data_IF_521814018687
#
_entry.id   IF_521814018687
#
_cell.length_a   1.000
_cell.length_b   1.000
_cell.length_c   1.000
_cell.angle_alpha   90.00
_cell.angle_beta   90.00
_cell.angle_gamma   90.00
#
_symmetry.space_group_name_H-M   'P 1'
#
loop_
_entity.id
_entity.type
_entity.pdbx_description
1 polymer ?
#
# COMPACT_ATOMS: atom_id res chain seq x y z
N UNK A 1 14.73 9.18 -0.57
CA UNK A 1 13.70 8.56 -1.92
C UNK A 1 12.18 9.44 -1.97
N UNK A 2 11.93 9.35 -3.26
CA UNK A 2 10.61 9.96 -3.11
C UNK A 2 9.71 8.74 -3.14
N UNK A 3 8.68 8.82 -1.87
CA UNK A 3 7.77 7.53 -2.06
C UNK A 3 6.11 7.96 -2.34
N UNK A 4 5.84 7.20 -3.04
CA UNK A 4 4.21 7.80 -3.49
C UNK A 4 3.31 6.57 -2.50
N UNK A 5 2.47 7.56 -1.68
CA UNK A 5 1.58 6.79 -0.72
C UNK A 5 0.42 6.80 -0.98
N UNK A 6 -0.23 5.83 -1.00
CA UNK A 6 -2.02 6.20 -1.34
C UNK A 6 -2.11 5.78 0.39
N UNK A 7 -3.95 6.62 0.65
CA UNK A 7 -4.10 6.43 1.53
C UNK A 7 -3.38 7.13 2.94
N UNK A 8 -2.32 8.12 2.67
CA UNK A 8 -1.18 8.98 3.10
C UNK A 8 -1.96 9.62 4.16
N UNK A 9 -2.71 10.11 4.33
CA UNK A 9 -4.25 11.25 4.94
C UNK A 9 -4.85 10.50 5.93
N UNK A 10 -4.79 9.13 5.86
CA UNK A 10 -5.31 7.94 6.72
C UNK A 10 -5.00 7.67 8.00
N UNK A 11 -5.47 6.96 9.22
CA UNK A 11 -5.11 6.47 10.65
C UNK A 11 -3.50 5.87 10.39
N UNK A 12 -3.30 5.15 9.48
CA UNK A 12 -2.44 4.18 9.23
C UNK A 12 -1.35 5.15 8.87
N UNK A 13 -2.11 5.94 7.61
CA UNK A 13 -1.03 6.60 6.15
C UNK A 13 -0.67 7.60 6.93
N UNK A 14 -1.09 8.42 8.12
CA UNK A 14 -0.82 9.95 8.19
C UNK A 14 0.73 9.22 9.22
N UNK A 15 0.75 8.31 9.86
CA UNK A 15 1.84 7.92 11.25
C UNK A 15 3.09 7.24 9.79
N UNK A 16 2.54 6.90 8.92
CA UNK A 16 3.67 6.27 8.02
C UNK A 16 4.18 7.67 6.91
N UNK A 17 3.71 8.63 6.95
CA UNK A 17 3.81 9.03 6.35
C UNK A 17 4.87 10.42 7.20
N UNK A 18 4.49 10.24 8.44
CA UNK A 18 5.51 11.07 9.62
C UNK A 18 6.59 10.12 9.53
N UNK A 19 6.79 9.04 9.72
CA UNK A 19 7.93 8.23 10.23
C UNK A 19 9.29 8.28 8.62
N UNK A 20 8.15 8.16 7.67
CA UNK A 20 8.80 8.51 6.04
C UNK A 20 10.01 9.74 6.14
N UNK A 21 9.23 10.92 6.10
CA UNK A 21 9.93 12.19 6.40
C UNK A 21 10.62 12.34 7.38
N UNK A 22 10.34 11.94 8.66
CA UNK A 22 11.82 11.62 9.71
C UNK A 22 13.03 10.86 9.10
N UNK A 23 12.79 10.09 8.66
CA UNK A 23 13.84 9.17 7.83
C UNK A 23 14.62 9.81 6.56
N UNK A 24 14.43 11.09 6.83
CA UNK A 24 14.89 11.90 5.25
C UNK A 24 14.06 12.00 4.11
N UNK A 25 12.76 10.90 3.72
CA UNK A 25 12.40 10.54 2.46
C UNK A 25 11.56 11.82 2.17
N UNK A 26 11.13 12.25 0.87
CA UNK A 26 10.34 12.65 0.36
C UNK A 26 8.69 11.86 0.17
N UNK A 27 7.51 12.14 0.87
CA UNK A 27 5.99 11.58 0.63
C UNK A 27 5.59 12.48 -0.25
N UNK A 28 5.08 11.61 -1.55
CA UNK A 28 3.77 11.97 -2.42
C UNK A 28 2.60 11.08 -2.36
N UNK A 29 1.66 12.16 -1.39
CA UNK A 29 0.33 11.60 -0.89
C UNK A 29 -0.40 11.42 -1.66
N UNK A 30 -1.40 10.54 -2.30
CA UNK A 30 -2.91 10.55 -2.64
C UNK A 30 -3.66 11.04 -2.21
N UNK A 31 -4.20 12.34 -2.59
CA UNK A 31 -6.18 13.21 -2.18
C UNK A 31 -6.87 13.35 -2.53
N UNK A 32 -7.78 12.70 -2.60
CA UNK A 32 -9.42 12.74 -3.10
C UNK A 32 -10.10 13.64 -2.70
N UNK A 33 -10.09 14.23 -1.58
CA UNK A 33 -10.40 15.78 -0.96
C UNK A 33 -9.95 16.61 -0.81
N UNK A 34 -10.48 17.84 -0.25
CA UNK A 34 -9.55 19.09 0.00
C UNK A 34 -8.79 18.56 1.50
N UNK A 35 -9.73 18.25 2.57
CA UNK A 35 -9.46 17.85 3.78
C UNK A 35 -8.50 17.06 3.53
N UNK A 36 -8.08 16.10 2.94
CA UNK A 36 -6.73 14.92 2.60
C UNK A 36 -5.75 16.03 2.22
N UNK A 37 -6.08 17.07 1.40
CA UNK A 37 -4.85 17.56 0.96
C UNK A 37 -4.36 18.42 1.79
N UNK A 38 -5.28 19.47 2.82
CA UNK A 38 -5.11 20.25 3.93
C UNK A 38 -4.36 19.00 5.01
N UNK A 39 -4.82 17.75 5.19
CA UNK A 39 -3.80 16.45 5.88
C UNK A 39 -2.68 16.42 5.71
N UNK A 40 -2.06 16.45 4.37
CA UNK A 40 -0.92 16.01 3.78
C UNK A 40 -0.22 17.42 4.00
N UNK A 41 -0.67 18.62 3.63
CA UNK A 41 0.07 19.77 3.57
C UNK A 41 0.80 19.65 4.75
N UNK A 42 -0.50 19.88 5.77
CA UNK A 42 0.21 19.84 7.57
C UNK A 42 1.40 18.68 8.31
N UNK A 43 1.41 17.55 7.27
CA UNK A 43 2.33 16.24 7.70
C UNK A 43 3.91 17.00 6.98
N UNK A 44 3.90 17.88 5.89
CA UNK A 44 5.24 18.25 5.22
C UNK A 44 4.98 17.33 4.09
N UNK A 45 4.19 16.83 3.46
CA UNK A 45 4.10 15.84 2.24
C UNK A 45 3.23 16.79 0.91
N UNK A 46 4.20 16.20 -0.05
CA UNK A 46 3.85 16.47 -1.91
C UNK A 46 2.26 16.08 -1.63
N UNK A 47 1.49 17.07 -2.33
CA UNK A 47 -0.06 16.39 -2.73
C UNK A 47 -0.05 16.01 -4.12
N UNK A 48 -1.10 14.55 -4.45
CA UNK A 48 -0.67 14.39 -5.70
C UNK A 48 -2.24 14.03 -5.27
N UNK A 49 -2.78 14.69 -6.80
CA UNK A 49 -4.63 14.50 -6.65
C UNK A 49 -5.17 13.38 -7.26
N UNK A 50 -5.91 12.73 -6.84
CA UNK A 50 -6.72 11.70 -7.70
C UNK A 50 -7.24 10.56 -6.79
N UNK A 51 -7.35 9.29 -7.19
CA UNK A 51 -8.38 8.38 -6.26
C UNK A 51 -7.98 7.25 -6.53
N UNK A 52 -8.54 5.94 -6.11
CA UNK A 52 -8.43 4.64 -6.15
C UNK A 52 -8.84 4.14 -7.73
N UNK A 53 -9.79 4.86 -8.16
CA UNK A 53 -10.66 4.48 -9.26
C UNK A 53 -9.88 5.62 -10.80
N UNK A 54 -9.11 6.40 -10.47
CA UNK A 54 -8.12 7.22 -11.22
C UNK A 54 -7.05 6.69 -11.36
N UNK A 55 -7.07 5.23 -12.33
CA UNK A 55 -5.53 4.68 -12.34
C UNK A 55 -4.69 5.23 -13.44
N UNK A 56 -5.07 6.19 -14.20
CA UNK A 56 -3.91 7.28 -14.54
C UNK A 56 -3.47 8.02 -13.87
N UNK A 57 -3.90 9.14 -12.64
CA UNK A 57 -3.36 9.26 -11.63
C UNK A 57 -1.99 8.43 -10.98
N UNK A 58 -3.27 6.98 -10.74
CA UNK A 58 -1.83 6.10 -9.71
C UNK A 58 -0.48 5.77 -10.28
N UNK A 59 -0.82 5.84 -11.98
CA UNK A 59 0.35 5.28 -12.66
C UNK A 59 1.23 6.49 -13.05
N UNK A 60 1.00 7.50 -13.00
CA UNK A 60 1.97 8.74 -12.47
C UNK A 60 2.23 8.65 -11.60
N UNK A 61 1.67 8.98 -10.40
CA UNK A 61 2.31 8.91 -8.83
C UNK A 61 2.96 7.76 -8.24
N UNK A 62 2.88 6.40 -9.19
CA UNK A 62 4.03 5.16 -8.94
C UNK A 62 5.50 6.15 -10.22
N UNK A 63 4.93 5.82 -11.29
CA UNK A 63 6.24 6.37 -12.29
C UNK A 63 6.75 7.03 -11.72
N UNK A 64 6.42 8.44 -11.43
CA UNK A 64 7.27 9.72 -10.78
C UNK A 64 7.68 9.70 -9.48
N UNK A 65 8.00 8.40 -8.71
CA UNK A 65 8.18 7.73 -7.69
C UNK A 65 9.39 6.71 -7.18
N UNK A 66 10.56 6.83 -6.41
CA UNK A 66 11.44 5.84 -6.12
C UNK A 66 10.51 4.53 -5.79
N UNK A 67 9.88 4.45 -4.97
CA UNK A 67 9.03 3.60 -4.80
C UNK A 67 7.21 3.90 -4.48
N UNK A 68 6.99 2.76 -3.45
CA UNK A 68 5.49 3.00 -3.20
C UNK A 68 4.64 2.13 -2.20
N UNK A 69 4.10 2.96 -1.48
CA UNK A 69 3.03 2.01 -0.34
C UNK A 69 2.02 2.26 -0.79
N UNK A 70 1.29 1.66 -0.76
CA UNK A 70 -0.16 1.09 -0.67
C UNK A 70 -1.25 1.06 0.24
N UNK A 71 -1.70 1.91 1.23
CA UNK A 71 -2.23 1.89 2.10
C UNK A 71 -4.19 2.07 2.18
N UNK A 72 -4.20 2.48 0.83
CA UNK A 72 -5.66 3.24 0.86
C UNK A 72 -6.69 1.58 1.04
N UNK A 73 -7.85 1.67 1.60
CA UNK A 73 -9.25 1.11 1.17
C UNK A 73 -10.18 1.31 1.41
N UNK A 74 -11.26 1.36 0.71
CA UNK A 74 -12.61 1.77 0.44
C UNK A 74 -13.11 0.92 1.88
N UNK A 75 -13.17 1.83 3.01
CA UNK A 75 -13.80 1.08 3.79
C UNK A 75 -15.63 1.00 3.84
N UNK A 76 -16.13 0.80 2.99
CA UNK A 76 -17.73 0.58 2.73
C UNK A 76 -17.81 -0.87 2.74
N UNK A 77 -18.15 -1.50 3.80
CA UNK A 77 -18.08 -3.09 3.86
C UNK A 77 -19.79 -3.73 3.55
N UNK A 78 -19.97 -2.81 2.72
CA UNK A 78 -21.97 -3.32 2.16
C UNK A 78 -21.27 -3.15 1.01
N UNK A 79 -20.55 -2.50 0.20
CA UNK A 79 -19.72 -3.15 -0.76
C UNK A 79 -18.02 -3.71 -1.05
N UNK A 80 -18.14 -4.55 -0.01
CA UNK A 80 -16.78 -5.25 0.36
C UNK A 80 -16.21 -5.71 -0.82
N UNK A 81 -17.38 -6.48 -1.88
CA UNK A 81 -16.89 -7.22 -3.22
C UNK A 81 -16.47 -6.47 -4.30
N UNK A 82 -16.96 -4.89 -4.10
CA UNK A 82 -16.73 -3.71 -5.21
C UNK A 82 -15.51 -3.12 -5.08
N UNK A 83 -15.35 -3.22 -3.34
CA UNK A 83 -13.83 -2.57 -2.85
C UNK A 83 -13.18 -3.14 -3.22
N UNK A 84 -12.99 -4.95 -3.03
CA UNK A 84 -12.15 -5.83 -3.08
C UNK A 84 -11.36 -5.36 -4.86
N UNK A 85 -12.45 -5.67 -5.82
CA UNK A 85 -12.18 -5.09 -7.21
C UNK A 85 -11.49 -3.51 -7.45
N UNK A 86 -11.76 -2.80 -6.87
CA UNK A 86 -11.18 -1.11 -6.64
C UNK A 86 -9.88 -1.37 -6.29
N UNK A 87 -10.11 -2.02 -4.81
CA UNK A 87 -8.00 -2.21 -5.11
C UNK A 87 -7.39 -2.79 -5.98
N UNK A 88 -7.74 -4.22 -6.44
CA UNK A 88 -6.99 -4.91 -7.19
C UNK A 88 -6.62 -4.12 -8.38
N UNK A 89 -7.41 -3.45 -9.09
CA UNK A 89 -7.29 -2.92 -9.94
C UNK A 89 -6.11 -1.31 -10.09
N UNK A 90 -6.29 -1.28 -8.66
CA UNK A 90 -5.04 0.07 -8.28
C UNK A 90 -3.74 -0.50 -7.78
N UNK A 91 -4.13 -2.19 -7.30
CA UNK A 91 -2.62 -2.49 -7.17
C UNK A 91 -1.67 -2.83 -8.61
N UNK A 92 -2.88 -3.26 -9.20
CA UNK A 92 -2.15 -3.78 -10.93
C UNK A 92 -2.27 -2.47 -11.80
N UNK A 93 -2.64 -1.67 -11.81
CA UNK A 93 -2.24 -0.15 -12.46
C UNK A 93 -0.87 0.37 -11.52
N UNK A 94 -0.40 0.21 -11.03
CA UNK A 94 0.59 0.95 -10.34
C UNK A 94 1.86 -0.12 -10.32
N UNK A 95 1.03 -1.49 -10.24
CA UNK A 95 2.01 -2.76 -10.59
C UNK A 95 2.86 -2.98 -11.73
N UNK A 96 2.07 -2.66 -12.91
CA UNK A 96 2.46 -2.56 -14.29
C UNK A 96 3.34 -1.31 -14.50
N UNK A 97 3.56 -0.09 -14.17
CA UNK A 97 4.14 0.86 -14.38
C UNK A 97 5.85 0.64 -13.41
N UNK A 98 5.40 -0.02 -12.71
CA UNK A 98 6.61 -0.37 -11.76
C UNK A 98 7.16 -1.88 -12.12
N UNK A 99 6.73 -2.47 -13.07
CA UNK A 99 7.33 -3.90 -13.82
C UNK A 99 8.99 -3.72 -14.34
N UNK A 100 9.93 -3.91 -14.22
CA UNK A 100 11.38 -4.41 -14.61
C UNK A 100 12.10 -2.56 -13.95
N UNK A 101 11.42 -2.07 -13.12
CA UNK A 101 12.18 -0.74 -12.88
C UNK A 101 12.97 -1.32 -11.28
N UNK A 102 12.90 -2.29 -10.83
CA UNK A 102 13.27 -2.50 -9.48
C UNK A 102 13.10 -1.52 -8.28
N UNK A 103 12.12 -0.76 -8.32
CA UNK A 103 11.30 -0.02 -7.51
C UNK A 103 10.79 -1.08 -6.66
N UNK A 104 10.84 -0.59 -5.23
CA UNK A 104 9.61 -0.83 -4.00
C UNK A 104 8.38 -0.48 -3.97
N UNK A 105 7.17 -1.74 -4.31
CA UNK A 105 5.69 -1.80 -3.85
C UNK A 105 5.76 -3.20 -2.50
N UNK A 106 5.19 -1.70 -2.00
CA UNK A 106 4.04 -2.42 -0.39
C UNK A 106 2.78 -2.22 -0.69
N UNK A 107 2.48 -3.29 -0.77
CA UNK A 107 0.95 -3.40 -0.63
C UNK A 107 0.25 -4.55 0.96
N UNK A 108 -0.78 -3.46 0.94
CA UNK A 108 -1.06 -3.96 2.49
C UNK A 108 -2.32 -4.78 2.28
N UNK A 109 -2.07 -6.13 3.43
CA UNK A 109 -3.28 -7.00 2.95
C UNK A 109 -4.79 -6.94 4.76
N UNK A 110 -5.05 -7.50 4.83
CA UNK A 110 -5.93 -7.91 5.68
C UNK A 110 -5.61 -9.47 6.42
N UNK A 111 -4.88 -9.15 7.46
CA UNK A 111 -4.63 -10.49 8.41
C UNK A 111 -5.68 -11.79 8.55
N UNK A 112 -6.81 -10.76 8.80
CA UNK A 112 -8.18 -11.53 9.47
C UNK A 112 -8.42 -12.35 8.36
N UNK A 113 -8.22 -12.31 6.86
CA UNK A 113 -8.28 -12.98 5.61
C UNK A 113 -7.79 -14.23 5.40
N UNK A 114 -7.03 -14.88 6.38
CA UNK A 114 -5.87 -15.52 6.26
C UNK A 114 -6.50 -17.09 6.59
N UNK A 115 -6.90 -17.11 7.81
CA UNK A 115 -7.55 -18.17 8.51
C UNK A 115 -8.37 -17.52 9.67
N UNK A 116 -9.73 -18.27 9.65
CA UNK A 116 -10.54 -18.05 10.81
C UNK A 116 -10.19 -18.64 12.54
N UNK A 117 -9.50 -20.05 12.40
CA UNK A 117 -9.28 -21.01 13.25
C UNK A 117 -7.81 -21.12 13.72
N UNK A 118 -6.63 -20.33 13.52
CA UNK A 118 -5.13 -20.97 13.94
C UNK A 118 -4.65 -19.44 14.00
N UNK A 119 -3.75 -19.64 14.54
CA UNK A 119 -2.54 -18.56 15.16
C UNK A 119 -1.96 -18.18 13.55
N UNK A 120 -2.04 -17.32 13.42
CA UNK A 120 -1.57 -16.64 11.81
C UNK A 120 0.21 -15.90 12.45
N UNK A 121 1.12 -16.32 11.21
CA UNK A 121 2.27 -16.25 11.25
C UNK A 121 2.21 -15.57 9.78
N UNK A 122 3.64 -14.39 9.95
CA UNK A 122 4.09 -13.93 8.63
C UNK A 122 4.69 -14.94 7.56
N UNK A 123 4.55 -16.17 8.03
CA UNK A 123 5.14 -17.39 7.00
C UNK A 123 3.90 -17.87 6.20
N UNK A 124 2.83 -17.73 6.36
CA UNK A 124 1.31 -18.28 6.22
C UNK A 124 1.02 -17.51 5.20
N UNK A 125 0.25 -17.74 3.59
CA UNK A 125 0.10 -17.60 2.64
C UNK A 125 -1.78 -18.02 2.86
N UNK A 126 -2.57 -16.88 2.45
CA UNK A 126 -3.81 -16.90 2.45
C UNK A 126 -4.23 -18.19 0.62
N UNK A 127 -4.91 -18.88 2.00
CA UNK A 127 -5.71 -19.84 0.63
C UNK A 127 -6.87 -18.87 -0.53
N UNK A 128 -6.53 -19.43 -1.44
CA UNK A 128 -6.94 -18.95 -2.73
C UNK A 128 -8.67 -19.22 -2.47
N UNK A 129 -9.42 -19.26 -1.42
CA UNK A 129 -10.66 -19.04 -1.56
C UNK A 129 -11.30 -18.28 -2.34
N UNK A 130 -12.13 -18.90 -3.34
CA UNK A 130 -13.11 -17.76 -3.84
C UNK A 130 -13.77 -17.01 -3.01
N UNK A 131 -14.30 -16.90 -2.14
CA UNK A 131 -14.91 -16.56 -1.03
C UNK A 131 -14.90 -15.16 -0.18
N UNK A 132 -13.79 -14.89 -0.58
CA UNK A 132 -13.10 -13.68 0.04
C UNK A 132 -12.75 -12.87 -1.12
N UNK A 133 -13.22 -11.36 -1.58
CA UNK A 133 -13.59 -10.45 -2.42
C UNK A 133 -12.14 -9.99 -2.42
N UNK A 134 -11.40 -9.66 -1.08
CA UNK A 134 -10.29 -8.87 -1.03
C UNK A 134 -9.27 -9.82 -1.85
N UNK A 135 -8.71 -9.51 -3.06
CA UNK A 135 -7.49 -9.85 -3.37
C UNK A 135 -5.71 -9.33 -3.41
N UNK A 136 -5.72 -8.51 -2.43
CA UNK A 136 -4.93 -7.14 -2.69
C UNK A 136 -3.73 -8.31 -2.50
N UNK A 137 -3.39 -9.66 -1.48
CA UNK A 137 -2.26 -9.76 -1.13
C UNK A 137 -1.78 -10.75 -2.53
N UNK A 138 -2.82 -11.31 -3.19
CA UNK A 138 -2.56 -12.02 -4.80
C UNK A 138 -2.03 -11.39 -5.74
N UNK A 139 -2.73 -10.06 -5.66
CA UNK A 139 -2.31 -9.12 -6.69
C UNK A 139 -1.10 -8.94 -6.49
N UNK A 140 -0.70 -8.05 -4.95
CA UNK A 140 0.79 -8.23 -4.84
C UNK A 140 1.55 -8.69 -5.43
N UNK A 141 1.75 -10.68 -4.77
CA UNK A 141 2.09 -11.13 -5.50
C UNK A 141 2.64 -11.86 -6.41
N UNK A 142 1.69 -11.74 -7.24
CA UNK A 142 1.48 -11.90 -9.00
C UNK A 142 2.71 -10.87 -9.49
N UNK A 143 2.85 -9.61 -9.08
CA UNK A 143 4.05 -8.96 -9.03
C UNK A 143 5.67 -9.11 -8.48
N UNK A 144 5.13 -9.61 -7.72
CA UNK A 144 6.74 -9.96 -7.59
C UNK A 144 7.10 -11.42 -8.03
N UNK A 145 6.04 -12.47 -7.84
CA UNK A 145 6.59 -13.53 -9.06
C UNK A 145 6.74 -13.60 -10.32
N UNK A 146 6.10 -12.11 -11.01
CA UNK A 146 6.78 -11.71 -12.57
C UNK A 146 8.51 -11.53 -12.35
N UNK A 147 9.13 -11.35 -11.52
CA UNK A 147 10.12 -10.62 -10.94
C UNK A 147 11.27 -11.64 -10.79
N UNK A 148 12.06 -12.22 -11.10
CA UNK A 148 13.33 -12.57 -10.68
C UNK A 148 14.00 -11.20 -10.59
N UNK A 149 14.13 -10.05 -10.23
CA UNK A 149 14.87 -9.45 -9.96
C UNK A 149 14.31 -7.98 -8.46
N UNK A 150 13.06 -8.56 -8.11
CA UNK A 150 12.06 -7.73 -7.16
C UNK A 150 12.86 -7.63 -5.84
N UNK A 151 13.30 -6.56 -5.05
CA UNK A 151 13.63 -6.56 -3.58
C UNK A 151 12.54 -6.97 -3.13
N UNK A 152 12.70 -7.41 -1.88
CA UNK A 152 11.86 -8.57 -0.97
C UNK A 152 10.66 -7.36 -0.53
N UNK A 153 9.24 -8.35 -1.06
CA UNK A 153 7.83 -7.59 -0.91
C UNK A 153 7.85 -8.18 0.91
N UNK A 154 8.08 -7.37 1.47
CA UNK A 154 8.17 -7.11 3.32
C UNK A 154 6.52 -6.53 3.62
N UNK A 155 5.63 -7.76 3.73
CA UNK A 155 4.44 -7.52 4.28
C UNK A 155 4.83 -6.65 5.71
N UNK A 156 3.50 -5.36 5.39
CA UNK A 156 3.41 -4.69 6.90
C UNK A 156 2.79 -5.70 7.95
N UNK A 157 3.44 -6.51 8.35
CA UNK A 157 3.24 -6.91 9.57
C UNK A 157 3.71 -5.85 10.92
N UNK A 158 2.86 -6.82 12.22
CA UNK A 158 3.13 -5.61 13.31
C UNK A 158 4.45 -5.89 13.82
N UNK A 159 5.26 -7.02 13.36
CA UNK A 159 6.58 -6.87 13.45
C UNK A 159 7.50 -5.64 12.98
N UNK A 160 7.07 -5.20 11.45
CA UNK A 160 7.73 -3.96 11.47
C UNK A 160 7.57 -2.77 11.94
N UNK A 161 6.77 -2.97 12.93
CA UNK A 161 6.20 -1.59 13.49
C UNK A 161 6.84 -1.76 14.97
N UNK A 162 7.41 -2.81 15.61
CA UNK A 162 7.72 -2.85 17.33
C UNK A 162 9.29 -1.42 17.07
N UNK A 163 9.38 -1.28 18.14
CA UNK A 163 10.30 0.20 17.64
C UNK A 163 11.40 -1.17 17.82
N UNK A 164 12.93 -0.74 17.39
CA UNK A 164 13.92 -1.25 17.45
C UNK A 164 14.72 -0.78 19.13
N UNK A 165 14.62 -1.92 19.45
CA UNK A 165 15.54 -1.50 21.07
C UNK A 165 16.94 -1.71 20.31
N UNK A 166 17.95 -0.73 20.91
CA UNK A 166 18.90 -0.10 20.44
C UNK A 166 19.87 -1.24 21.24
N UNK A 167 20.63 -1.92 20.82
CA UNK A 167 21.64 -2.56 21.53
C UNK A 167 22.42 -1.60 22.48
N UNK A 168 22.62 -1.92 24.10
CA UNK A 168 23.21 -1.90 24.85
C UNK A 168 24.96 -1.54 24.58
#
# INVERSE_FOLDING_TARGET
>A
MRVFVTGAAGFIGSETTRELIAGGHQVVGLARSEENVATLEKLGAEVHRGSLQDLESLKSGARDSDGVIHLAFVHDFSKFAENGAIDKAAIEAMGDVLAGTNKPFIVTSGTGLIAPSVVITEDMRRDSSPHVPRVSEQAGLAYASRRVACARWRYACRRCMAPTEKPA
#
